data_IF_573309499289
#
_entry.id   IF_573309499289
#
_cell.length_a   1.000
_cell.length_b   1.000
_cell.length_c   1.000
_cell.angle_alpha   90.00
_cell.angle_beta   90.00
_cell.angle_gamma   90.00
#
_symmetry.space_group_name_H-M   'P 1'
#
loop_
_entity.id
_entity.type
_entity.pdbx_description
1 polymer ?
#
# COMPACT_ATOMS: atom_id res chain seq x y z
N UNK A 1 -7.90 16.48 1.57
CA UNK A 1 -6.63 15.81 2.42
C UNK A 1 -6.70 14.10 1.40
N UNK A 2 -7.49 13.47 1.38
CA UNK A 2 -7.59 12.13 0.94
C UNK A 2 -6.58 12.28 -0.20
N UNK A 3 -6.84 12.80 -1.20
CA UNK A 3 -6.37 12.97 -2.91
C UNK A 3 -4.62 13.13 -2.79
N UNK A 4 -4.31 14.49 -1.69
CA UNK A 4 -2.86 14.71 -1.52
C UNK A 4 -2.10 13.59 -0.57
N UNK A 5 -2.94 12.52 0.04
CA UNK A 5 -2.18 11.93 1.06
C UNK A 5 -1.93 10.31 -0.21
N UNK A 6 -3.10 10.17 -0.87
CA UNK A 6 -2.70 9.04 -2.00
C UNK A 6 -1.42 9.22 -2.85
N UNK A 7 -1.61 10.82 -3.17
CA UNK A 7 -0.37 11.05 -4.46
C UNK A 7 0.89 11.18 -3.30
N UNK A 8 1.00 11.48 -2.55
CA UNK A 8 2.18 11.11 -1.48
C UNK A 8 2.34 9.70 -1.48
N UNK A 9 2.06 9.19 -1.02
CA UNK A 9 1.71 7.66 -0.99
C UNK A 9 2.36 7.09 -1.95
N UNK A 10 1.70 7.05 -3.24
CA UNK A 10 1.94 6.74 -4.37
C UNK A 10 3.05 6.94 -5.11
N UNK A 11 3.83 8.14 -4.97
CA UNK A 11 4.88 8.84 -4.90
C UNK A 11 5.92 8.06 -4.10
N UNK A 12 5.98 7.94 -3.15
CA UNK A 12 6.52 7.57 -1.92
C UNK A 12 6.87 5.53 -2.50
N UNK A 13 5.46 5.41 -2.87
CA UNK A 13 5.96 3.35 -2.95
C UNK A 13 6.56 3.92 -4.85
N UNK A 14 6.63 4.56 -5.18
CA UNK A 14 7.50 4.75 -6.87
C UNK A 14 8.36 4.82 -6.46
N UNK A 15 9.13 5.89 -5.47
CA UNK A 15 10.73 5.86 -5.80
C UNK A 15 11.22 4.65 -4.55
N UNK A 16 10.22 4.02 -3.62
CA UNK A 16 10.54 2.53 -3.09
C UNK A 16 10.75 1.50 -3.65
N UNK A 17 9.62 1.21 -4.76
CA UNK A 17 9.63 0.24 -5.82
C UNK A 17 11.09 0.33 -6.92
N UNK A 18 11.69 1.98 -7.16
CA UNK A 18 12.57 1.46 -8.07
C UNK A 18 13.72 2.15 -7.44
N UNK A 19 13.72 1.98 -6.02
CA UNK A 19 15.00 1.70 -5.39
C UNK A 19 15.18 -0.13 -4.91
N UNK A 20 14.24 -0.76 -4.57
CA UNK A 20 14.22 -2.23 -4.84
C UNK A 20 14.58 -2.67 -5.78
N UNK A 21 14.11 -2.36 -6.99
CA UNK A 21 14.38 -3.37 -7.55
C UNK A 21 15.71 -2.79 -9.00
N UNK A 22 16.16 -1.64 -8.02
CA UNK A 22 18.01 -1.37 -8.94
C UNK A 22 18.90 -1.92 -7.81
N UNK A 23 18.58 -1.70 -6.47
CA UNK A 23 19.20 -2.32 -5.70
C UNK A 23 19.14 -4.48 -5.03
N UNK A 24 18.60 -4.54 -6.00
CA UNK A 24 17.33 -5.77 -5.59
C UNK A 24 17.85 -6.73 -4.21
N UNK A 25 17.84 -5.07 -3.17
CA UNK A 25 17.47 -5.64 -1.81
C UNK A 25 16.49 -6.13 -1.53
N UNK A 26 15.94 -7.28 -1.37
CA UNK A 26 14.24 -7.49 -1.12
C UNK A 26 14.21 -7.71 0.31
N UNK A 27 14.98 -7.07 0.86
CA UNK A 27 14.76 -6.56 2.58
C UNK A 27 13.90 -5.51 2.74
N UNK A 28 13.44 -4.87 1.08
CA UNK A 28 12.52 -3.62 1.69
C UNK A 28 11.36 -3.73 1.20
N UNK A 29 11.47 -5.40 0.04
CA UNK A 29 10.03 -5.46 -0.24
C UNK A 29 8.69 -5.41 1.06
N UNK A 30 9.31 -6.01 2.22
CA UNK A 30 7.98 -6.25 3.33
C UNK A 30 7.44 -5.06 3.64
N UNK A 31 8.35 -3.63 3.55
CA UNK A 31 8.07 -2.03 3.72
C UNK A 31 7.87 -1.28 2.66
N UNK A 32 7.94 -2.04 1.58
CA UNK A 32 7.39 -1.64 0.04
C UNK A 32 5.80 -1.96 -0.06
N UNK A 33 5.83 -3.26 0.20
CA UNK A 33 3.94 -4.07 0.61
C UNK A 33 3.02 -3.26 1.23
N UNK A 34 4.15 -2.91 2.51
CA UNK A 34 3.36 -2.12 4.01
C UNK A 34 2.93 -1.10 3.05
N UNK A 35 3.69 -0.43 2.75
CA UNK A 35 3.49 1.43 2.11
C UNK A 35 2.26 0.86 1.04
N UNK A 36 2.35 0.44 0.11
CA UNK A 36 1.41 0.14 -0.66
C UNK A 36 0.16 -0.18 -0.55
N UNK A 37 -0.16 -1.16 1.04
CA UNK A 37 -1.27 -1.59 1.19
C UNK A 37 -1.98 -0.82 1.95
N UNK A 38 -1.19 0.52 3.01
CA UNK A 38 -1.40 1.67 3.22
C UNK A 38 -2.14 2.52 1.98
N UNK A 39 -1.34 2.66 1.12
CA UNK A 39 -1.93 3.39 0.05
C UNK A 39 -2.87 3.29 -0.37
N UNK A 40 -3.25 1.97 -1.10
CA UNK A 40 -4.68 1.21 -1.38
C UNK A 40 -5.68 1.38 -0.35
N UNK A 41 -5.80 0.68 0.80
CA UNK A 41 -6.08 1.10 1.85
C UNK A 41 -7.00 2.24 1.62
N UNK A 42 -6.23 3.65 1.95
CA UNK A 42 -6.47 5.17 1.62
C UNK A 42 -7.35 4.89 0.84
N UNK A 43 -7.37 5.14 -0.90
CA UNK A 43 -7.64 5.14 -1.99
C UNK A 43 -9.19 4.46 -1.85
N UNK A 44 -9.22 3.57 -1.38
CA UNK A 44 -10.41 2.27 -1.16
C UNK A 44 -11.23 3.61 0.26
N UNK A 45 -11.05 4.28 1.01
CA UNK A 45 -11.52 5.26 1.33
C UNK A 45 -11.77 6.12 1.11
N UNK A 46 -10.97 6.67 -0.12
CA UNK A 46 -11.47 7.84 -1.01
C UNK A 46 -12.55 7.59 -1.62
N UNK A 47 -12.51 6.46 -2.25
CA UNK A 47 -13.16 5.95 -3.20
C UNK A 47 -15.18 5.54 -2.25
N UNK A 48 -15.06 5.11 -1.10
CA UNK A 48 -16.21 4.67 -0.15
C UNK A 48 -17.06 6.67 -0.13
N UNK A 49 -15.89 7.33 0.48
CA UNK A 49 -16.64 9.06 0.39
C UNK A 49 -17.26 9.46 -1.47
N UNK A 50 -16.30 9.21 -2.16
CA UNK A 50 -17.14 9.65 -3.70
C UNK A 50 -18.44 9.07 -3.91
N UNK A 51 -19.05 8.06 -3.34
CA UNK A 51 -19.97 7.15 -3.29
C UNK A 51 -19.64 5.95 -4.43
N UNK A 52 -18.47 5.73 -4.59
CA UNK A 52 -18.54 4.22 -5.00
C UNK A 52 -18.38 3.24 -4.61
N UNK A 53 -18.94 2.84 -3.68
CA UNK A 53 -19.05 1.97 -2.12
C UNK A 53 -18.55 0.46 -2.52
N UNK A 54 -18.61 -0.11 -3.90
CA UNK A 54 -18.44 -1.41 -4.46
C UNK A 54 -16.84 -1.52 -4.31
N UNK A 55 -16.10 -0.62 -5.29
CA UNK A 55 -14.89 -0.37 -5.60
C UNK A 55 -14.02 0.56 -4.34
N UNK A 56 -14.68 0.70 -3.13
CA UNK A 56 -14.06 1.45 -2.09
C UNK A 56 -13.84 0.25 -1.41
N UNK A 57 -14.86 -0.24 -1.06
CA UNK A 57 -14.90 -1.62 -0.35
C UNK A 57 -13.80 -2.97 -0.63
N UNK A 58 -13.78 -3.35 -1.89
CA UNK A 58 -12.53 -4.19 -2.74
C UNK A 58 -11.14 -3.52 -2.55
N UNK A 59 -10.72 -2.39 -2.60
CA UNK A 59 -10.05 -1.17 -2.19
C UNK A 59 -9.44 -1.53 -0.61
N UNK A 60 -10.44 -1.34 0.08
CA UNK A 60 -10.09 -1.64 1.30
C UNK A 60 -9.57 -2.73 1.84
N UNK A 61 -10.53 -4.12 1.48
CA UNK A 61 -10.05 -5.28 1.54
C UNK A 61 -8.63 -5.63 1.02
N UNK A 62 -8.00 -5.19 -0.21
CA UNK A 62 -7.40 -5.79 -0.68
C UNK A 62 -6.00 -4.85 0.18
N UNK A 63 -6.28 -3.65 0.44
CA UNK A 63 -4.78 -3.04 1.38
C UNK A 63 -4.57 -3.69 2.54
N UNK A 64 -5.89 -4.00 3.27
CA UNK A 64 -5.66 -5.16 4.07
C UNK A 64 -4.95 -6.25 4.08
N UNK A 65 -6.00 -6.83 3.00
CA UNK A 65 -4.59 -8.11 2.61
C UNK A 65 -3.34 -7.70 2.98
N UNK A 66 -2.63 -6.79 1.80
CA UNK A 66 -1.34 -6.81 1.86
C UNK A 66 -0.54 -6.17 3.25
N UNK A 67 -1.72 -5.84 3.95
CA UNK A 67 -0.98 -5.13 5.45
C UNK A 67 -0.31 -6.31 6.01
N UNK A 68 -1.60 -7.02 5.87
CA UNK A 68 -1.65 -8.71 6.88
C UNK A 68 -0.57 -9.46 6.17
N UNK A 69 -0.19 -9.56 4.83
CA UNK A 69 1.08 -10.18 4.07
C UNK A 69 2.21 -9.47 4.80
N UNK A 70 2.40 -8.17 4.61
CA UNK A 70 3.35 -7.50 4.85
C UNK A 70 3.94 -7.83 6.18
N UNK A 71 2.83 -7.82 7.43
CA UNK A 71 3.30 -7.99 8.96
C UNK A 71 3.60 -9.63 9.14
N UNK A 72 2.94 -10.21 8.23
CA UNK A 72 3.59 -11.87 8.27
C UNK A 72 5.11 -11.85 7.64
N UNK A 73 4.89 -10.89 6.69
CA UNK A 73 6.66 -10.93 6.17
C UNK A 73 7.02 -10.94 7.31
N UNK A 74 7.58 -9.78 7.78
CA UNK A 74 8.00 -8.74 8.87
C UNK A 74 8.06 -10.02 10.10
N UNK A 75 7.20 -10.71 10.15
CA UNK A 75 6.79 -11.81 11.80
C UNK A 75 7.32 -13.01 11.58
N UNK A 76 7.54 -13.73 10.22
CA UNK A 76 8.09 -14.58 9.44
C UNK A 76 9.53 -14.98 9.34
N UNK A 77 9.99 -13.71 8.68
CA UNK A 77 11.53 -14.03 7.78
C UNK A 77 12.62 -13.28 8.65
N UNK A 78 12.00 -12.12 9.64
CA UNK A 78 13.04 -11.87 10.24
C UNK A 78 13.24 -12.73 12.06
#
# INVERSE_FOLDING_TARGET
MLRILDTVFSLASFVLFTYVLVMQEFKWVELMMLMAGLSIGIMGIGEIQRNHKGRGWLLLSAGLLWLYSSLQGFLFFH
#
